data_IF_291928533875
#
_entry.id   IF_291928533875
#
_cell.length_a   1.000
_cell.length_b   1.000
_cell.length_c   1.000
_cell.angle_alpha   90.00
_cell.angle_beta   90.00
_cell.angle_gamma   90.00
#
_symmetry.space_group_name_H-M   'P 1'
#
loop_
_entity.id
_entity.type
_entity.pdbx_description
1 polymer ?
#
# COMPACT_ATOMS: atom_id res chain seq x y z
N UNK A 1 17.91 -2.17 -21.48
CA UNK A 1 16.89 -1.37 -21.78
C UNK A 1 16.79 0.16 -21.15
N UNK A 2 17.22 1.08 -21.82
CA UNK A 2 17.79 1.95 -20.98
C UNK A 2 17.16 2.97 -20.31
N UNK A 3 17.27 2.71 -18.87
CA UNK A 3 16.84 3.85 -17.81
C UNK A 3 16.62 4.98 -17.78
N UNK A 4 17.68 5.69 -19.03
CA UNK A 4 17.46 7.32 -19.14
C UNK A 4 16.27 7.34 -19.73
N UNK A 5 15.57 6.57 -20.76
CA UNK A 5 14.95 6.67 -21.41
C UNK A 5 13.17 6.33 -20.46
N UNK A 6 13.00 5.84 -19.49
CA UNK A 6 12.60 5.96 -18.43
C UNK A 6 12.42 7.32 -17.65
N UNK A 7 13.68 7.52 -17.42
CA UNK A 7 13.56 9.06 -16.60
C UNK A 7 13.29 9.78 -17.56
N UNK A 8 13.68 10.11 -18.35
CA UNK A 8 12.89 11.02 -19.52
C UNK A 8 11.61 11.46 -19.92
N UNK A 9 10.96 9.64 -19.80
CA UNK A 9 9.87 10.17 -19.58
C UNK A 9 8.74 10.19 -18.02
N UNK A 10 9.62 9.67 -17.48
CA UNK A 10 9.40 10.04 -15.44
C UNK A 10 9.69 12.17 -15.76
N UNK A 11 10.56 12.17 -16.53
CA UNK A 11 10.69 14.11 -16.72
C UNK A 11 9.30 15.17 -17.42
N UNK A 12 8.80 14.64 -18.12
CA UNK A 12 8.14 15.03 -19.16
C UNK A 12 6.58 15.62 -18.31
N UNK A 13 6.15 14.71 -17.62
CA UNK A 13 5.69 14.19 -16.16
C UNK A 13 5.56 15.50 -15.45
N UNK A 14 6.72 16.07 -14.48
CA UNK A 14 7.22 16.90 -13.88
C UNK A 14 6.83 18.59 -14.35
N UNK A 15 5.88 18.86 -15.25
CA UNK A 15 5.11 20.17 -15.30
C UNK A 15 3.93 19.89 -14.68
N UNK A 16 3.63 19.59 -12.81
CA UNK A 16 3.06 20.09 -12.04
C UNK A 16 3.17 19.43 -11.04
N UNK A 17 4.00 19.42 -9.79
CA UNK A 17 4.22 19.28 -8.30
C UNK A 17 3.09 20.31 -8.21
N UNK A 18 1.19 19.75 -8.05
CA UNK A 18 0.21 19.59 -7.17
C UNK A 18 -0.80 18.74 -7.44
N UNK A 19 -0.69 18.00 -6.44
CA UNK A 19 -1.03 16.69 -5.89
C UNK A 19 -2.49 17.05 -6.72
N UNK A 20 -3.42 16.55 -7.80
CA UNK A 20 -4.56 16.69 -8.45
C UNK A 20 -5.68 16.68 -7.84
N UNK A 21 -6.34 18.15 -7.72
CA UNK A 21 -7.10 18.55 -7.17
C UNK A 21 -8.44 17.94 -6.73
N UNK A 22 -8.11 17.03 -5.63
CA UNK A 22 -9.38 16.18 -5.08
C UNK A 22 -8.39 14.67 -4.35
N UNK A 23 -7.17 14.24 -4.26
CA UNK A 23 -6.38 13.11 -3.72
C UNK A 23 -6.36 13.85 -2.47
N UNK A 24 -6.06 12.82 -1.42
CA UNK A 24 -5.67 12.87 -0.24
C UNK A 24 -4.48 13.36 0.26
N UNK A 25 -4.23 14.73 0.24
CA UNK A 25 -3.20 15.32 1.31
C UNK A 25 -2.36 13.98 2.49
N UNK A 26 -1.25 13.98 2.77
CA UNK A 26 -0.57 12.69 3.35
C UNK A 26 -1.60 12.54 4.82
N UNK A 27 -2.04 13.99 5.34
CA UNK A 27 -3.29 14.06 6.30
C UNK A 27 -4.17 13.28 6.10
N UNK A 28 -4.83 13.20 4.67
CA UNK A 28 -6.38 12.49 4.95
C UNK A 28 -5.76 10.41 4.97
N UNK A 29 -4.45 10.62 4.81
CA UNK A 29 -3.97 9.12 5.08
C UNK A 29 -3.90 8.65 6.20
N UNK A 30 -3.88 9.87 7.57
CA UNK A 30 -3.75 9.39 8.84
C UNK A 30 -4.95 8.94 9.31
N UNK A 31 -6.06 9.98 8.87
CA UNK A 31 -7.61 9.49 8.99
C UNK A 31 -7.83 8.62 8.30
N UNK A 32 -7.24 7.91 7.39
CA UNK A 32 -8.06 6.00 6.78
C UNK A 32 -7.39 5.44 7.41
N UNK A 33 -6.26 5.52 8.22
CA UNK A 33 -5.38 4.56 9.00
C UNK A 33 -4.99 4.93 10.46
N UNK A 34 -5.82 5.16 11.69
CA UNK A 34 -5.43 5.65 12.82
C UNK A 34 -4.61 4.97 13.73
N UNK A 35 -4.56 3.71 13.62
CA UNK A 35 -3.63 2.72 14.26
C UNK A 35 -2.11 3.22 13.66
N UNK A 36 -1.71 3.85 12.58
CA UNK A 36 0.02 3.97 12.20
C UNK A 36 0.26 5.10 12.86
N UNK A 37 1.40 4.34 13.69
CA UNK A 37 2.34 5.15 13.98
C UNK A 37 2.95 6.34 13.72
N UNK A 38 3.07 6.10 12.20
CA UNK A 38 3.83 6.83 11.36
C UNK A 38 2.84 6.95 9.90
N UNK A 39 2.80 8.98 9.08
CA UNK A 39 2.01 8.50 8.35
C UNK A 39 2.20 8.08 7.26
N UNK A 40 3.58 7.88 6.88
CA UNK A 40 3.66 7.26 5.93
C UNK A 40 3.32 5.11 5.33
N UNK A 41 3.26 4.82 7.34
CA UNK A 41 2.87 3.30 6.78
C UNK A 41 0.55 3.56 6.27
N UNK A 42 0.35 4.69 7.56
CA UNK A 42 -0.62 4.91 6.92
C UNK A 42 -1.64 4.95 5.68
N UNK A 43 -0.33 5.99 4.71
CA UNK A 43 -1.03 5.73 3.93
C UNK A 43 -0.65 4.64 2.83
N UNK A 44 0.92 4.00 3.79
CA UNK A 44 0.90 2.51 2.65
C UNK A 44 -0.75 1.63 2.90
N UNK A 45 -1.12 1.33 3.57
CA UNK A 45 -2.05 0.91 4.15
C UNK A 45 -3.74 1.69 3.34
N UNK A 46 -3.43 2.57 3.25
CA UNK A 46 -4.97 3.29 2.44
C UNK A 46 -4.96 2.78 1.01
N UNK A 47 -3.16 3.07 0.62
CA UNK A 47 -3.59 3.02 -0.86
C UNK A 47 -3.22 0.98 -1.55
N UNK A 48 -2.51 0.54 -0.57
CA UNK A 48 -2.71 -0.77 -0.51
C UNK A 48 -3.99 -1.39 -0.29
N UNK A 49 -4.95 -0.35 0.82
CA UNK A 49 -6.81 -0.96 0.39
C UNK A 49 -7.44 -0.33 -0.94
N UNK A 50 -7.26 0.27 -0.82
CA UNK A 50 -7.70 1.41 -2.14
C UNK A 50 -7.28 0.11 -3.61
N UNK A 51 -5.92 0.23 -3.65
CA UNK A 51 -5.77 -0.56 -4.99
C UNK A 51 -6.19 -1.79 -4.95
N UNK A 52 -6.12 -2.86 -3.38
CA UNK A 52 -6.88 -4.21 -3.66
C UNK A 52 -8.35 -3.82 -4.31
N UNK A 53 -9.39 -3.14 -3.59
CA UNK A 53 -10.84 -2.60 -3.95
C UNK A 53 -10.74 -2.14 -5.64
N UNK A 54 -10.10 -1.29 -6.51
CA UNK A 54 -9.90 -1.21 -7.65
C UNK A 54 -9.64 -2.46 -8.94
N UNK A 55 -8.77 -3.06 -7.88
CA UNK A 55 -7.79 -3.95 -9.16
C UNK A 55 -8.85 -5.30 -8.75
N UNK A 56 -9.45 -5.63 -7.53
CA UNK A 56 -9.59 -7.44 -7.18
C UNK A 56 -8.36 -8.22 -6.74
N UNK A 57 -7.42 -7.72 -6.72
CA UNK A 57 -6.01 -8.31 -6.40
C UNK A 57 -6.27 -8.90 -5.19
N UNK A 58 -5.77 -10.15 -4.43
CA UNK A 58 -6.36 -10.93 -3.01
C UNK A 58 -5.34 -9.83 -1.98
N UNK A 59 -5.32 -9.90 -1.08
CA UNK A 59 -4.26 -9.52 0.22
C UNK A 59 -2.88 -10.15 0.03
N UNK A 60 -2.99 -11.36 -0.35
CA UNK A 60 -1.89 -12.14 -0.19
C UNK A 60 -1.09 -12.04 -1.38
N UNK A 61 -1.44 -11.64 -2.75
CA UNK A 61 -0.94 -11.21 -3.43
C UNK A 61 -0.64 -10.06 -4.12
N UNK A 62 -1.21 -9.05 -3.53
CA UNK A 62 -0.64 -7.77 -3.29
C UNK A 62 0.53 -7.52 -2.88
N UNK A 63 0.76 -7.93 -1.14
CA UNK A 63 1.65 -8.09 -0.65
C UNK A 63 3.24 -9.02 -0.91
N UNK A 64 3.09 -9.72 -1.81
CA UNK A 64 4.17 -10.43 -2.77
C UNK A 64 4.43 -9.87 -4.04
N UNK A 65 4.02 -8.62 -4.09
CA UNK A 65 3.99 -7.51 -5.59
C UNK A 65 5.80 -6.93 -5.15
N UNK A 66 6.52 -7.07 -6.11
CA UNK A 66 8.19 -6.05 -6.20
C UNK A 66 7.69 -4.94 -7.31
N UNK A 67 8.86 -3.79 -6.95
CA UNK A 67 8.77 -3.00 -7.80
C UNK A 67 9.16 -3.09 -9.30
N UNK A 68 9.99 -4.37 -9.49
CA UNK A 68 9.70 -5.14 -11.05
C UNK A 68 7.90 -5.25 -11.53
N UNK A 69 7.87 -6.05 -10.39
CA UNK A 69 5.93 -6.17 -11.21
C UNK A 69 4.96 -5.41 -11.71
N UNK A 70 5.48 -4.13 -11.35
CA UNK A 70 4.61 -3.05 -11.91
C UNK A 70 5.26 -2.77 -13.16
N UNK A 71 3.92 -2.75 -14.15
CA UNK A 71 4.04 -2.30 -15.59
C UNK A 71 3.33 -1.31 -16.11
N UNK A 72 3.86 0.10 -16.02
CA UNK A 72 3.64 1.04 -16.07
C UNK A 72 2.70 1.45 -17.37
N UNK A 73 3.65 1.04 -18.36
CA UNK A 73 2.80 1.08 -20.10
C UNK A 73 2.30 0.21 -20.91
N UNK A 74 1.87 -0.70 -19.75
CA UNK A 74 1.11 -1.76 -20.13
C UNK A 74 0.01 -1.60 -20.31
N UNK A 75 -1.24 -1.58 -21.62
CA UNK A 75 -2.41 -1.21 -21.42
C UNK A 75 -2.15 0.42 -21.28
N UNK A 76 -3.36 0.96 -21.08
CA UNK A 76 -4.09 2.20 -21.20
C UNK A 76 -3.60 2.79 -19.55
N UNK A 77 -3.54 2.58 -18.83
CA UNK A 77 -3.18 2.95 -17.12
C UNK A 77 -2.61 1.76 -16.72
N UNK A 78 -1.90 0.77 -17.02
CA UNK A 78 -0.99 -0.03 -16.42
C UNK A 78 -1.19 -1.11 -16.11
N UNK A 79 -0.62 -2.26 -15.60
CA UNK A 79 -0.46 -3.54 -15.13
C UNK A 79 0.17 -3.76 -13.82
N UNK A 80 -0.20 -4.81 -13.22
CA UNK A 80 1.04 -5.10 -11.92
C UNK A 80 0.85 -6.61 -12.34
N UNK A 81 1.67 -7.68 -12.37
CA UNK A 81 2.25 -9.26 -12.56
C UNK A 81 1.76 -9.57 -10.71
N UNK A 82 1.29 -10.62 -10.56
CA UNK A 82 0.54 -11.20 -9.39
C UNK A 82 0.90 -12.46 -9.67
N UNK A 83 1.46 -13.52 -8.66
CA UNK A 83 1.43 -14.74 -8.27
C UNK A 83 0.29 -15.47 -7.52
N UNK A 84 -1.18 -15.46 -8.06
CA UNK A 84 -2.40 -16.26 -7.71
C UNK A 84 -2.55 -17.83 -7.35
N UNK A 85 -3.33 -18.18 -6.70
CA UNK A 85 -3.93 -19.27 -6.47
C UNK A 85 -3.86 -20.02 -7.88
N UNK A 86 -3.43 -21.39 -8.00
CA UNK A 86 -3.69 -21.87 -9.30
C UNK A 86 -5.04 -23.06 -8.73
N UNK A 87 -5.11 -23.57 -9.91
CA UNK A 87 -6.40 -25.10 -9.86
C UNK A 87 -5.69 -25.76 -9.79
N UNK A 88 -6.47 -26.82 -9.08
CA UNK A 88 -6.00 -28.41 -9.15
C UNK A 88 -4.70 -28.64 -8.73
N UNK A 89 -3.98 -28.07 -7.85
CA UNK A 89 -2.80 -28.41 -7.31
C UNK A 89 -1.52 -27.59 -7.98
N UNK A 90 -2.16 -26.95 -9.21
CA UNK A 90 -0.89 -26.82 -10.22
C UNK A 90 0.00 -25.23 -9.37
N UNK A 91 0.20 -25.27 -8.29
CA UNK A 91 0.94 -24.12 -7.17
C UNK A 91 0.68 -23.01 -8.00
N UNK A 92 0.97 -22.28 -7.44
CA UNK A 92 0.63 -20.52 -7.71
C UNK A 92 0.89 -20.25 -9.11
N UNK A 93 0.03 -19.17 -9.55
CA UNK A 93 0.00 -18.92 -10.96
C UNK A 93 0.22 -17.57 -11.36
N UNK A 94 1.10 -17.38 -12.57
CA UNK A 94 1.01 -15.89 -12.79
C UNK A 94 -0.03 -15.63 -13.23
N UNK A 95 -1.02 -14.21 -12.84
CA UNK A 95 -1.76 -13.31 -13.68
C UNK A 95 -1.57 -12.07 -13.89
N UNK A 96 -1.99 -11.18 -15.12
CA UNK A 96 -2.12 -9.75 -14.63
C UNK A 96 -3.59 -9.13 -14.31
N UNK A 97 -2.88 -7.98 -13.46
CA UNK A 97 -4.23 -7.78 -12.56
C UNK A 97 -3.80 -5.60 -13.07
N UNK A 98 -5.39 -5.73 -13.69
CA UNK A 98 -5.04 -4.18 -14.23
C UNK A 98 -5.38 -2.95 -13.13
N UNK A 99 -4.87 -1.81 -13.48
CA UNK A 99 -5.03 -0.83 -13.24
C UNK A 99 -6.06 -0.04 -13.59
N UNK A 100 -6.89 0.74 -13.44
CA UNK A 100 -7.76 1.78 -13.39
C UNK A 100 -6.92 2.80 -13.59
N UNK A 101 -8.00 3.68 -13.55
CA UNK A 101 -7.32 5.56 -13.69
C UNK A 101 -6.97 5.76 -13.05
N UNK A 102 -7.98 5.93 -11.62
CA UNK A 102 -7.56 5.92 -10.51
C UNK A 102 -6.40 5.76 -9.46
N UNK A 103 -6.41 4.05 -9.67
CA UNK A 103 -5.37 3.37 -9.27
C UNK A 103 -4.01 3.63 -9.58
N UNK A 104 -4.01 3.69 -10.61
CA UNK A 104 -2.79 4.02 -11.67
C UNK A 104 -2.13 5.80 -11.06
N UNK A 105 -3.26 6.62 -10.82
CA UNK A 105 -2.32 8.15 -10.25
C UNK A 105 -2.46 7.58 -8.39
N UNK A 106 -3.19 7.09 -8.02
CA UNK A 106 -2.72 7.23 -6.45
C UNK A 106 -1.78 5.84 -6.16
N UNK A 107 -1.04 5.32 -6.86
CA UNK A 107 -0.19 4.20 -7.02
C UNK A 107 1.18 4.95 -7.38
N UNK A 108 1.33 5.46 -8.45
CA UNK A 108 1.97 6.19 -9.03
C UNK A 108 2.64 7.79 -8.01
N UNK A 109 1.58 8.22 -7.31
CA UNK A 109 1.77 9.63 -6.34
C UNK A 109 2.63 8.62 -5.25
N UNK A 110 1.81 7.45 -4.32
CA UNK A 110 2.60 6.75 -3.30
C UNK A 110 3.79 6.05 -3.76
N UNK A 111 4.22 6.20 -5.14
CA UNK A 111 5.88 5.88 -5.42
C UNK A 111 7.04 6.92 -5.52
N UNK A 112 6.14 7.92 -6.28
CA UNK A 112 6.69 9.50 -6.03
C UNK A 112 7.03 9.74 -4.69
N UNK A 113 6.09 9.82 -3.76
CA UNK A 113 6.36 10.71 -2.31
C UNK A 113 6.63 9.79 -1.30
N UNK A 114 5.89 9.11 -1.07
CA UNK A 114 5.82 7.74 -0.43
C UNK A 114 6.86 6.32 0.05
N UNK A 115 6.62 5.99 -1.48
CA UNK A 115 8.00 4.54 -1.41
C UNK A 115 9.44 4.62 -0.87
N UNK A 116 9.92 5.86 -1.13
CA UNK A 116 11.42 6.56 -0.57
C UNK A 116 11.18 6.56 0.52
N UNK A 117 10.13 7.01 1.65
CA UNK A 117 10.42 7.35 3.01
C UNK A 117 10.55 5.65 3.75
N UNK A 118 10.52 4.59 3.31
CA UNK A 118 10.71 2.83 4.01
C UNK A 118 12.49 3.07 3.82
N UNK A 119 12.64 1.94 5.28
CA UNK A 119 14.38 1.64 5.22
C UNK A 119 14.56 0.81 4.01
N UNK A 120 14.74 0.63 2.91
CA UNK A 120 15.45 0.07 1.87
C UNK A 120 15.86 0.63 0.91
N UNK A 121 16.39 0.17 -0.46
CA UNK A 121 16.74 1.07 -1.74
C UNK A 121 15.18 0.99 -2.09
N UNK A 122 14.75 1.63 -2.81
CA UNK A 122 13.14 1.81 -3.85
C UNK A 122 13.68 1.44 -5.00
N UNK A 123 14.91 2.08 -5.64
CA UNK A 123 15.23 1.92 -6.89
C UNK A 123 15.38 -0.08 -7.46
N UNK A 124 16.06 -0.84 -6.08
CA UNK A 124 16.15 -2.36 -6.83
C UNK A 124 14.92 -3.30 -6.93
N UNK A 125 14.97 -3.73 -8.13
CA UNK A 125 13.99 -4.47 -8.81
C UNK A 125 13.01 -5.27 -7.50
N UNK A 126 13.78 -6.36 -6.96
CA UNK A 126 13.01 -7.35 -6.09
C UNK A 126 12.94 -6.26 -4.74
N UNK A 127 12.80 -4.96 -4.96
CA UNK A 127 11.97 -4.37 -3.71
C UNK A 127 10.74 -4.31 -3.48
N UNK A 128 10.09 -4.52 -2.27
CA UNK A 128 8.85 -5.09 -2.18
C UNK A 128 8.15 -3.56 -2.40
N UNK A 129 6.78 -3.59 -3.59
CA UNK A 129 5.97 -2.41 -3.84
C UNK A 129 5.54 -1.89 -2.34
N UNK A 130 4.90 -2.81 -1.57
CA UNK A 130 4.46 -2.02 0.09
C UNK A 130 5.65 -3.47 1.09
N UNK A 131 6.41 -2.48 1.63
CA UNK A 131 7.33 -2.46 2.76
C UNK A 131 6.83 -2.92 3.62
N UNK A 132 6.92 -3.58 4.83
CA UNK A 132 6.70 -3.34 5.91
C UNK A 132 7.49 -2.84 6.79
N UNK A 133 6.76 -1.78 8.45
CA UNK A 133 7.39 -1.03 8.75
C UNK A 133 8.27 -1.75 9.91
N UNK A 134 7.90 -2.67 10.36
CA UNK A 134 8.45 -3.52 11.36
C UNK A 134 9.33 -4.86 10.78
N UNK A 135 10.43 -4.22 11.27
CA UNK A 135 11.70 -5.43 10.98
C UNK A 135 12.11 -6.33 12.71
N UNK A 136 12.10 -7.44 12.88
CA UNK A 136 13.02 -8.37 13.99
C UNK A 136 14.22 -7.23 13.93
N UNK A 137 14.93 -7.06 15.02
CA UNK A 137 16.00 -6.94 15.14
C UNK A 137 17.13 -7.63 14.61
N UNK A 138 16.86 -8.65 14.67
CA UNK A 138 17.94 -9.97 13.65
C UNK A 138 17.88 -9.43 12.38
N UNK A 139 17.08 -8.65 11.77
CA UNK A 139 17.09 -9.23 10.26
C UNK A 139 17.36 -7.12 9.76
N UNK A 140 16.88 -6.49 11.07
CA UNK A 140 17.40 -5.25 11.13
C UNK A 140 19.02 -5.09 11.41
N UNK A 141 19.79 -5.70 12.06
CA UNK A 141 21.18 -5.75 11.82
C UNK A 141 21.67 -6.20 10.85
N UNK A 142 20.85 -6.94 10.17
CA UNK A 142 21.51 -7.23 8.74
C UNK A 142 22.34 -6.58 7.74
N UNK A 143 21.19 -5.08 8.19
CA UNK A 143 21.31 -3.97 6.97
C UNK A 143 21.24 -4.35 5.63
N UNK A 144 20.41 -4.81 4.96
CA UNK A 144 20.11 -5.56 3.90
C UNK A 144 19.35 -4.10 2.93
N UNK A 145 19.95 -4.38 1.84
CA UNK A 145 19.03 -3.13 0.71
C UNK A 145 18.03 -3.09 0.76
N UNK A 146 17.01 -4.59 0.97
CA UNK A 146 15.69 -4.23 0.21
C UNK A 146 14.85 -4.77 2.06
N UNK A 147 13.48 -3.85 2.09
CA UNK A 147 12.56 -4.19 2.90
C UNK A 147 11.79 -5.97 2.99
N UNK A 148 11.25 -6.32 4.33
CA UNK A 148 10.91 -7.21 4.08
C UNK A 148 9.61 -6.79 3.54
N UNK A 149 9.25 -7.57 3.07
CA UNK A 149 7.39 -7.53 2.31
C UNK A 149 6.51 -7.10 3.45
N UNK A 150 5.59 -6.49 3.65
CA UNK A 150 4.36 -6.53 3.83
C UNK A 150 3.66 -7.89 4.16
N UNK A 151 3.45 -8.38 5.44
CA UNK A 151 2.69 -9.67 5.64
C UNK A 151 1.11 -10.05 5.19
N UNK A 152 0.58 -10.56 4.64
CA UNK A 152 -1.16 -10.33 4.73
C UNK A 152 -1.86 -10.77 5.90
N UNK A 153 -1.25 -11.03 7.48
CA UNK A 153 -1.83 -10.82 8.58
C UNK A 153 -1.81 -9.47 8.81
N UNK A 154 -0.96 -9.01 8.73
CA UNK A 154 -0.59 -7.74 9.15
C UNK A 154 -1.30 -6.25 8.46
N UNK A 155 -1.49 -6.40 6.75
CA UNK A 155 -2.37 -5.86 6.18
C UNK A 155 -3.98 -6.02 6.60
N UNK A 156 -4.67 -7.50 6.90
CA UNK A 156 -5.54 -7.71 7.12
C UNK A 156 -6.01 -7.24 8.51
N UNK A 157 -5.30 -7.06 9.34
CA UNK A 157 -5.19 -6.50 10.91
C UNK A 157 -5.79 -4.87 10.92
N UNK A 158 -4.50 -4.56 9.57
CA UNK A 158 -4.91 -2.73 9.46
C UNK A 158 -6.21 -2.46 8.83
N UNK A 159 -6.71 -3.31 8.01
CA UNK A 159 -7.88 -3.48 7.40
C UNK A 159 -9.39 -3.36 8.38
N UNK A 160 -9.14 -4.35 9.19
CA UNK A 160 -9.90 -4.68 10.20
C UNK A 160 -9.90 -3.58 11.16
N UNK A 161 -8.77 -3.11 11.77
CA UNK A 161 -8.86 -1.85 12.63
C UNK A 161 -9.36 -0.42 11.71
N UNK A 162 -9.25 0.08 10.45
CA UNK A 162 -9.81 0.73 9.95
C UNK A 162 -11.16 0.64 9.88
N UNK A 163 -11.64 -0.42 9.40
CA UNK A 163 -13.35 -1.09 9.47
C UNK A 163 -14.31 -0.79 10.74
N UNK A 164 -13.27 -0.89 11.87
CA UNK A 164 -13.95 -0.61 13.54
C UNK A 164 -14.12 0.45 13.57
N UNK A 165 -13.01 1.31 13.05
CA UNK A 165 -13.05 3.06 12.95
C UNK A 165 -13.79 4.08 12.07
N UNK A 166 -14.56 3.45 11.13
CA UNK A 166 -15.04 4.16 10.15
C UNK A 166 -16.41 3.06 9.53
N UNK A 167 -16.89 1.85 9.24
CA UNK A 167 -17.97 1.50 9.15
C UNK A 167 -18.69 0.73 10.03
N UNK A 168 -17.96 0.62 11.10
CA UNK A 168 -19.06 0.05 12.39
C UNK A 168 -19.57 0.99 13.03
N UNK A 169 -19.75 2.48 12.88
CA UNK A 169 -20.54 3.86 13.88
C UNK A 169 -21.49 4.32 12.65
N UNK A 170 -22.48 4.08 12.52
CA UNK A 170 -23.57 4.86 11.40
C UNK A 170 -24.09 5.68 12.91
N UNK A 171 -24.46 5.38 14.04
CA UNK A 171 -24.97 6.27 14.76
C UNK A 171 -25.50 6.95 16.31
N UNK A 172 -24.00 7.01 16.63
CA UNK A 172 -23.93 7.58 18.06
C UNK A 172 -23.97 9.56 18.40
N UNK A 173 -24.95 9.83 18.90
CA UNK A 173 -24.75 10.99 19.38
C UNK A 173 -23.71 11.91 20.05
N UNK A 174 -22.96 12.86 19.81
CA UNK A 174 -22.24 13.79 19.92
C UNK A 174 -21.70 13.74 21.42
N UNK A 175 -22.44 13.26 22.18
CA UNK A 175 -22.66 13.84 23.80
C UNK A 175 -21.81 12.29 24.81
N UNK A 176 -21.79 11.09 23.95
CA UNK A 176 -20.84 10.09 24.16
C UNK A 176 -19.59 9.66 23.64
N UNK A 177 -19.48 10.63 22.64
CA UNK A 177 -17.47 10.25 22.20
C UNK A 177 -17.00 10.61 22.72
N UNK A 178 -17.04 10.83 24.09
CA UNK A 178 -15.91 11.03 25.14
C UNK A 178 -15.54 9.81 26.09
N UNK A 179 -16.84 8.87 26.44
CA UNK A 179 -16.57 7.59 26.70
C UNK A 179 -15.94 6.89 26.35
N UNK A 180 -15.62 6.34 25.31
CA UNK A 180 -15.53 5.33 24.41
C UNK A 180 -13.71 5.29 23.80
N UNK A 181 -13.04 6.28 24.65
CA UNK A 181 -11.41 6.51 24.74
C UNK A 181 -11.15 6.07 25.72
N UNK A 182 -11.67 5.64 26.95
CA UNK A 182 -11.32 5.61 28.32
C UNK A 182 -11.66 4.50 28.82
N UNK A 183 -12.29 3.21 27.94
CA UNK A 183 -11.92 1.99 28.61
C UNK A 183 -11.57 1.42 27.64
N UNK A 184 -10.12 0.87 28.04
CA UNK A 184 -9.31 -0.21 27.39
C UNK A 184 -9.80 -1.50 27.29
N UNK A 185 -10.35 -1.96 26.65
CA UNK A 185 -10.55 -3.72 26.60
C UNK A 185 -9.89 -4.01 25.74
N UNK A 186 -8.91 -5.04 26.81
CA UNK A 186 -8.37 -6.13 26.56
C UNK A 186 -9.42 -6.78 25.69
N UNK A 187 -8.76 -7.63 24.75
CA UNK A 187 -9.33 -8.96 24.91
C UNK A 187 -8.27 -10.08 24.97
N UNK A 188 -8.94 -10.91 26.04
CA UNK A 188 -8.27 -12.33 26.71
C UNK A 188 -9.45 -12.69 26.57
N UNK A 189 -9.62 -14.10 25.44
CA UNK A 189 -9.94 -15.35 25.62
C UNK A 189 -11.10 -15.47 24.82
#
# INVERSE_FOLDING_TARGET
MNTELVAARWNRGRRRSSVAPGWPRSSSCTVAAPQARKEAVACRDYVMAKIACLSGVRAAELCAVCMRDVHWESGLWGRFLVHGKGARGSGPRQREAFLFEQGRELLWWYVEELRGLFRDDPEHPSAPLFPSERLPVAVAALNMPVAPKMVPSTFRRALRAASVAYLLTPDLPPSDRRALLVRGVALTT
#
